data_IF_480251382238
#
_entry.id   IF_480251382238
#
_cell.length_a   1.000
_cell.length_b   1.000
_cell.length_c   1.000
_cell.angle_alpha   90.00
_cell.angle_beta   90.00
_cell.angle_gamma   90.00
#
_symmetry.space_group_name_H-M   'P 1'
#
loop_
_entity.id
_entity.type
_entity.pdbx_description
1 polymer ?
#
# COMPACT_ATOMS: atom_id res chain seq x y z
N UNK A 1 -20.66 22.83 8.95
CA UNK A 1 -19.75 23.49 8.66
C UNK A 1 -19.70 23.72 6.27
N UNK A 2 -19.88 24.80 6.34
CA UNK A 2 -19.94 25.11 4.79
C UNK A 2 -18.92 24.47 4.05
N UNK A 3 -19.11 23.84 3.08
CA UNK A 3 -17.95 23.33 2.18
C UNK A 3 -16.39 23.96 2.16
N UNK A 4 -16.57 25.06 1.97
CA UNK A 4 -15.73 26.23 1.70
C UNK A 4 -14.83 26.08 3.05
N UNK A 5 -15.52 25.81 4.39
CA UNK A 5 -14.56 25.75 5.82
C UNK A 5 -13.98 24.25 5.83
N UNK A 6 -14.61 23.54 5.47
CA UNK A 6 -13.90 22.10 5.15
C UNK A 6 -13.05 21.61 4.10
N UNK A 7 -13.23 22.54 3.02
CA UNK A 7 -11.88 22.42 2.42
C UNK A 7 -10.28 23.21 2.32
N UNK A 8 -10.61 24.29 3.46
CA UNK A 8 -9.82 25.19 4.40
C UNK A 8 -9.30 24.56 5.31
N UNK A 9 -9.31 23.04 5.88
CA UNK A 9 -9.24 22.65 7.47
C UNK A 9 -8.44 20.95 6.83
N UNK A 10 -8.58 20.98 5.11
CA UNK A 10 -7.35 20.04 4.89
C UNK A 10 -5.83 20.72 5.17
N UNK A 11 -5.03 19.39 5.59
CA UNK A 11 -3.83 19.29 5.75
C UNK A 11 -2.62 19.88 4.78
N UNK A 12 -1.85 20.66 5.05
CA UNK A 12 -1.15 20.70 3.70
C UNK A 12 -0.18 19.77 3.36
N UNK A 13 0.23 19.44 2.31
CA UNK A 13 0.58 17.81 1.92
C UNK A 13 2.03 17.88 2.46
N UNK A 14 3.12 19.20 2.95
CA UNK A 14 4.11 18.78 3.28
C UNK A 14 3.99 18.48 5.05
N UNK A 15 3.03 18.83 5.10
CA UNK A 15 3.01 18.64 6.67
C UNK A 15 2.33 16.86 7.32
N UNK A 16 1.95 16.68 5.97
CA UNK A 16 1.59 15.21 6.27
C UNK A 16 2.70 13.98 5.70
N UNK A 17 3.48 14.69 4.47
CA UNK A 17 4.57 14.53 4.10
C UNK A 17 5.85 14.14 5.43
N UNK A 18 6.06 14.82 6.13
CA UNK A 18 6.66 15.22 7.66
C UNK A 18 6.24 14.21 8.38
N UNK A 19 4.90 13.88 8.58
CA UNK A 19 4.79 12.68 9.46
C UNK A 19 5.07 11.43 8.77
N UNK A 20 4.61 11.13 7.87
CA UNK A 20 4.33 9.65 7.25
C UNK A 20 6.19 9.32 6.57
N UNK A 21 6.57 10.22 5.86
CA UNK A 21 8.34 9.91 5.86
C UNK A 21 9.35 9.08 6.78
N UNK A 22 8.79 9.80 8.08
CA UNK A 22 9.31 9.06 9.40
C UNK A 22 9.25 7.91 9.80
N UNK A 23 7.68 7.41 9.10
CA UNK A 23 7.07 6.02 9.56
C UNK A 23 7.14 5.38 8.38
N UNK A 24 7.77 5.23 7.19
CA UNK A 24 7.51 4.74 5.86
C UNK A 24 9.24 4.91 5.23
N UNK A 25 10.03 5.05 6.43
CA UNK A 25 11.62 4.64 5.65
C UNK A 25 12.28 3.85 4.93
N UNK A 26 11.18 2.83 4.85
CA UNK A 26 11.77 1.37 3.49
C UNK A 26 10.49 1.78 2.19
N UNK A 27 10.28 2.75 2.00
CA UNK A 27 9.47 2.86 1.07
C UNK A 27 10.55 3.86 0.30
N UNK A 28 10.04 3.79 -1.40
CA UNK A 28 10.74 4.66 -2.00
C UNK A 28 9.63 6.12 -1.97
N UNK A 29 10.40 7.30 -2.22
CA UNK A 29 9.84 8.50 -2.00
C UNK A 29 8.73 8.38 -2.75
N UNK A 30 8.80 8.24 -4.31
CA UNK A 30 8.05 8.51 -5.46
C UNK A 30 6.27 7.55 -4.71
N UNK A 31 6.52 6.04 -4.38
CA UNK A 31 5.40 5.68 -3.99
C UNK A 31 4.56 6.34 -2.76
N UNK A 32 5.11 6.93 -1.71
CA UNK A 32 4.79 7.46 -0.50
C UNK A 32 4.21 8.98 -1.09
N UNK A 33 4.48 9.67 -2.16
CA UNK A 33 4.11 10.40 -2.73
C UNK A 33 2.94 11.03 -3.17
N UNK A 34 2.85 9.45 -4.33
CA UNK A 34 2.25 9.24 -4.81
C UNK A 34 0.52 8.94 -4.15
N UNK A 35 0.96 8.08 -3.26
CA UNK A 35 -0.08 7.76 -2.35
C UNK A 35 -0.57 8.75 -1.79
N UNK A 36 0.26 9.56 -1.16
CA UNK A 36 -0.67 11.08 -0.59
C UNK A 36 -1.43 11.76 -1.56
N UNK A 37 -0.74 12.20 -2.34
CA UNK A 37 -1.44 12.49 -3.75
C UNK A 37 -2.74 12.52 -4.19
N UNK A 38 -2.98 10.87 -4.62
CA UNK A 38 -4.21 10.05 -4.23
C UNK A 38 -5.43 10.10 -3.58
N UNK A 39 -4.83 9.99 -2.16
CA UNK A 39 -5.74 10.26 -1.13
C UNK A 39 -6.27 11.66 -0.70
N UNK A 40 -5.44 12.40 -1.11
CA UNK A 40 -5.66 14.08 -0.74
C UNK A 40 -6.80 14.48 -1.93
N UNK A 41 -6.32 14.05 -2.96
CA UNK A 41 -7.26 13.86 -3.90
C UNK A 41 -8.88 13.53 -3.62
N UNK A 42 -8.60 12.02 -3.22
CA UNK A 42 -10.46 11.24 -3.25
C UNK A 42 -11.01 12.17 -1.83
N UNK A 43 -9.94 12.44 -0.48
CA UNK A 43 -10.64 13.60 0.48
C UNK A 43 -11.22 14.59 -0.36
N UNK A 44 -10.75 15.77 -1.32
CA UNK A 44 -10.96 16.67 -1.74
C UNK A 44 -12.27 16.55 -2.39
N UNK A 45 -12.52 15.54 -3.35
CA UNK A 45 -13.76 14.97 -4.21
C UNK A 45 -14.68 14.67 -3.34
N UNK A 46 -14.52 14.07 -2.40
CA UNK A 46 -15.54 13.04 -1.19
C UNK A 46 -15.81 14.59 -0.68
N UNK A 47 -15.42 15.54 -0.41
CA UNK A 47 -15.76 16.73 0.74
C UNK A 47 -16.92 17.53 -0.45
N UNK A 48 -15.90 18.05 -1.56
CA UNK A 48 -16.87 18.50 -2.58
C UNK A 48 -18.79 17.66 -3.47
N UNK A 49 -18.39 16.70 -3.29
CA UNK A 49 -19.53 15.73 -3.48
C UNK A 49 -20.28 16.07 -1.92
N UNK A 50 -20.39 16.51 -1.21
CA UNK A 50 -21.07 16.34 -0.06
C UNK A 50 -21.34 14.95 0.52
N UNK A 51 -20.05 13.83 0.38
CA UNK A 51 -19.98 12.83 1.03
C UNK A 51 -19.71 12.92 2.30
N UNK A 52 -18.40 13.92 2.87
CA UNK A 52 -17.61 14.25 4.02
C UNK A 52 -18.06 15.87 4.34
N UNK A 53 -18.36 15.94 5.54
CA UNK A 53 -18.59 17.10 5.95
C UNK A 53 -16.79 17.55 7.04
N UNK A 54 -16.41 16.96 6.64
CA UNK A 54 -15.08 17.77 7.37
C UNK A 54 -13.67 16.67 7.08
N UNK A 55 -12.39 16.57 7.14
CA UNK A 55 -11.31 16.09 7.01
C UNK A 55 -10.76 15.62 8.60
N UNK A 56 -10.80 14.52 9.12
CA UNK A 56 -10.01 14.17 9.81
C UNK A 56 -8.80 13.89 9.55
N UNK A 57 -7.86 14.76 10.26
CA UNK A 57 -6.25 14.48 9.85
C UNK A 57 -5.94 13.01 10.25
N UNK A 58 -6.40 12.26 11.27
CA UNK A 58 -5.90 11.06 11.67
C UNK A 58 -6.67 9.70 10.81
N UNK A 59 -7.89 10.35 10.37
CA UNK A 59 -8.46 9.04 9.34
C UNK A 59 -7.87 9.09 8.01
N UNK A 60 -7.68 10.82 7.51
CA UNK A 60 -6.75 10.16 6.37
C UNK A 60 -4.59 9.93 6.76
N UNK A 61 -4.26 10.04 7.70
CA UNK A 61 -2.95 9.15 7.74
C UNK A 61 -3.53 8.05 7.95
N UNK A 62 -4.27 7.25 8.57
CA UNK A 62 -5.35 5.41 8.81
C UNK A 62 -5.15 5.66 7.28
N UNK A 63 -5.78 5.95 6.10
CA UNK A 63 -6.14 5.65 4.69
C UNK A 63 -4.68 5.95 4.04
N UNK A 64 -4.12 6.81 4.17
CA UNK A 64 -2.55 6.73 3.71
C UNK A 64 -2.02 5.36 4.44
N UNK A 65 -1.32 5.27 5.07
CA UNK A 65 -0.96 4.10 5.97
C UNK A 65 -1.49 2.68 5.49
N UNK A 66 -3.07 2.39 5.10
CA UNK A 66 -3.21 1.56 4.60
C UNK A 66 -3.55 1.31 3.10
N UNK A 67 -3.54 2.22 2.10
CA UNK A 67 -2.81 2.33 1.24
C UNK A 67 -1.53 1.88 0.19
N UNK A 68 -0.55 2.97 0.95
CA UNK A 68 0.94 2.15 1.08
C UNK A 68 1.07 1.30 1.57
N UNK A 69 0.88 0.57 2.55
CA UNK A 69 0.84 -1.19 3.25
C UNK A 69 0.23 -2.02 1.65
N UNK A 70 -1.04 -1.28 1.00
CA UNK A 70 -1.35 -2.54 0.38
C UNK A 70 -0.15 -2.25 -1.22
N UNK A 71 0.01 -1.38 -1.52
CA UNK A 71 0.82 -1.15 -2.27
C UNK A 71 2.15 -1.49 -2.50
N UNK A 72 3.07 -1.23 -1.09
CA UNK A 72 4.52 -1.92 -1.10
C UNK A 72 4.39 -3.18 -0.88
N UNK A 73 3.42 -3.65 -1.02
CA UNK A 73 3.57 -5.39 -0.77
C UNK A 73 3.79 -6.23 -2.05
N UNK A 74 4.94 -7.09 -1.89
CA UNK A 74 5.26 -7.69 -3.40
C UNK A 74 4.06 -8.42 -3.65
N UNK A 75 4.24 -8.47 -5.16
CA UNK A 75 3.79 -9.19 -6.22
C UNK A 75 3.42 -10.85 -5.86
N UNK A 76 4.68 -10.92 -5.52
CA UNK A 76 4.50 -12.36 -5.21
C UNK A 76 4.73 -12.55 -4.40
N UNK A 77 3.91 -13.45 -3.47
CA UNK A 77 3.68 -13.57 -2.13
C UNK A 77 2.75 -14.99 -1.70
N UNK A 78 3.35 -16.27 -0.69
CA UNK A 78 2.84 -17.15 -0.54
C UNK A 78 1.30 -17.04 -0.47
N UNK A 79 0.63 -18.18 -0.27
CA UNK A 79 -0.94 -18.51 -0.53
C UNK A 79 -0.85 -19.65 0.45
N UNK A 80 -2.47 -19.96 0.47
CA UNK A 80 -2.50 -21.08 1.65
C UNK A 80 -3.93 -21.64 0.14
N UNK A 81 -3.74 -23.04 -0.39
CA UNK A 81 -4.57 -23.82 -1.23
C UNK A 81 -5.49 -24.20 -0.60
N UNK A 82 -6.70 -23.57 -0.49
CA UNK A 82 -8.11 -24.71 0.35
C UNK A 82 -9.05 -25.20 -0.82
N UNK A 83 -8.44 -25.48 -1.86
CA UNK A 83 -9.54 -26.12 -3.53
C UNK A 83 -9.17 -27.05 -3.41
N UNK A 84 -8.41 -27.94 -2.64
CA UNK A 84 -7.44 -29.59 -2.77
C UNK A 84 -6.91 -29.73 -3.90
N UNK A 85 -6.74 -29.00 -5.15
CA UNK A 85 -6.65 -29.31 -6.53
C UNK A 85 -4.85 -29.30 -6.30
N UNK A 86 -4.55 -30.66 -6.39
CA UNK A 86 -2.84 -30.64 -6.09
C UNK A 86 -2.34 -29.63 -7.28
N UNK A 87 -2.16 -29.92 -8.59
CA UNK A 87 -1.57 -29.20 -9.39
C UNK A 87 -2.56 -27.45 -9.62
N UNK A 88 -2.23 -27.25 -9.25
CA UNK A 88 -3.35 -25.75 -9.37
C UNK A 88 -2.41 -24.63 -9.89
N UNK A 89 -2.72 -24.58 -11.25
CA UNK A 89 -1.93 -23.89 -12.51
C UNK A 89 -2.41 -21.99 -12.21
N UNK A 90 -3.60 -21.57 -11.65
CA UNK A 90 -2.87 -20.04 -11.14
C UNK A 90 -2.58 -20.13 -9.95
N UNK A 91 -2.23 -21.21 -9.23
CA UNK A 91 -1.34 -20.52 -8.01
C UNK A 91 0.50 -21.21 -7.74
N UNK A 92 0.67 -21.46 -8.89
CA UNK A 92 2.29 -22.02 -9.42
C UNK A 92 2.37 -23.51 -9.62
N UNK A 93 1.41 -24.14 -9.88
CA UNK A 93 1.18 -26.08 -9.99
C UNK A 93 1.94 -26.61 -8.85
N UNK A 94 3.12 -27.42 -8.83
CA UNK A 94 4.02 -28.22 -7.88
C UNK A 94 4.90 -27.20 -6.85
N UNK A 95 4.61 -27.61 -5.83
CA UNK A 95 5.14 -27.23 -4.81
C UNK A 95 6.79 -27.69 -5.03
N UNK A 96 7.99 -26.90 -4.94
CA UNK A 96 8.87 -27.32 -4.61
C UNK A 96 9.42 -28.02 -3.33
N UNK A 97 10.62 -28.71 -3.74
CA UNK A 97 10.83 -29.61 -2.16
C UNK A 97 11.82 -28.65 -1.26
N UNK A 98 11.90 -28.58 -0.31
CA UNK A 98 12.85 -27.81 0.48
C UNK A 98 13.95 -28.13 -0.13
N UNK A 99 14.67 -29.40 -0.33
CA UNK A 99 16.11 -29.38 -0.43
C UNK A 99 16.28 -28.87 -2.64
N UNK A 100 15.53 -28.01 -3.14
CA UNK A 100 15.39 -27.96 -4.62
C UNK A 100 15.25 -26.35 -4.14
N UNK A 101 14.61 -26.04 -3.27
CA UNK A 101 14.39 -24.98 -2.66
C UNK A 101 15.81 -24.09 -2.66
N UNK A 102 16.65 -24.80 -1.49
CA UNK A 102 18.11 -24.58 -1.04
C UNK A 102 18.85 -24.36 -2.27
N UNK A 103 18.86 -25.70 -3.54
CA UNK A 103 19.45 -25.62 -4.61
C UNK A 103 19.14 -24.00 -5.61
N UNK A 104 18.10 -24.14 -5.50
CA UNK A 104 17.91 -22.62 -6.12
C UNK A 104 18.16 -21.30 -5.10
N UNK A 105 18.21 -21.17 -4.37
CA UNK A 105 18.98 -19.98 -3.40
C UNK A 105 20.19 -19.97 -3.45
N UNK A 106 20.97 -21.14 -3.54
CA UNK A 106 22.61 -20.77 -4.09
C UNK A 106 22.87 -20.71 -4.88
N UNK A 107 22.05 -21.10 -5.99
CA UNK A 107 22.73 -20.51 -7.85
C UNK A 107 22.11 -19.47 -7.70
N UNK A 108 20.54 -18.78 -7.03
CA UNK A 108 20.39 -17.07 -7.49
C UNK A 108 20.77 -16.52 -6.99
N UNK A 109 21.82 -16.64 -5.26
CA UNK A 109 22.55 -15.95 -4.71
C UNK A 109 24.03 -15.95 -5.18
N UNK A 110 24.59 -17.02 -5.84
CA UNK A 110 25.98 -17.07 -6.35
C UNK A 110 26.06 -16.54 -7.58
N UNK A 111 27.86 -16.81 -7.99
CA UNK A 111 27.86 -16.71 -9.51
C UNK A 111 27.88 -18.20 -10.19
N UNK A 112 27.05 -18.50 -11.01
CA UNK A 112 27.15 -19.64 -11.63
C UNK A 112 26.91 -20.08 -12.91
#
# INVERSE_FOLDING_TARGET
MTMHQCLRSLPKMDDLLRTIENEAVDLPRSLVKSVMQEELGRYRESIVAGERDCCNQEELLAGIRQELERQSQPHLRGVVNATGVILHTNLGRARLSEGCADMLTRVGCGYS
#
